data_IF_008072389393
#
_entry.id   IF_008072389393
#
_cell.length_a   1.000
_cell.length_b   1.000
_cell.length_c   1.000
_cell.angle_alpha   90.00
_cell.angle_beta   90.00
_cell.angle_gamma   90.00
#
_symmetry.space_group_name_H-M   'P 1'
#
loop_
_entity.id
_entity.type
_entity.pdbx_description
1 polymer ?
#
# COMPACT_ATOMS: atom_id res chain seq x y z
N UNK A 1 39.45 30.65 10.71
CA UNK A 1 37.57 29.86 11.80
C UNK A 1 37.74 28.80 11.76
N UNK A 2 37.88 28.31 13.08
CA UNK A 2 37.70 26.62 13.39
C UNK A 2 37.15 26.07 12.74
N UNK A 3 36.94 25.10 11.79
CA UNK A 3 36.14 23.88 11.14
C UNK A 3 35.26 23.42 11.83
N UNK A 4 35.58 22.81 13.18
CA UNK A 4 34.78 21.45 13.75
C UNK A 4 35.05 21.87 15.16
N UNK A 5 34.33 21.66 16.05
CA UNK A 5 34.83 21.09 17.51
C UNK A 5 35.60 20.56 17.91
N UNK A 6 36.65 19.39 17.22
CA UNK A 6 37.18 18.74 17.28
C UNK A 6 37.02 17.12 18.27
N UNK A 7 37.18 16.32 18.42
CA UNK A 7 37.02 15.31 19.61
C UNK A 7 36.52 15.77 20.58
N UNK A 8 35.84 15.68 20.89
CA UNK A 8 34.71 15.66 22.48
C UNK A 8 34.78 14.61 23.47
N UNK A 9 35.06 14.65 24.91
CA UNK A 9 35.23 13.64 26.14
C UNK A 9 33.54 13.34 25.97
N UNK A 10 33.04 12.14 26.36
CA UNK A 10 32.06 11.86 26.32
C UNK A 10 31.33 10.52 27.43
N UNK A 11 30.38 10.96 28.49
CA UNK A 11 30.60 9.69 29.81
C UNK A 11 30.54 8.32 29.00
N UNK A 12 31.19 7.30 29.70
CA UNK A 12 30.97 5.66 29.80
C UNK A 12 29.76 5.46 29.99
N UNK A 13 28.73 5.77 29.35
CA UNK A 13 27.28 5.39 29.89
C UNK A 13 26.81 4.92 28.48
N UNK A 14 25.00 4.68 28.12
CA UNK A 14 24.61 4.55 27.08
C UNK A 14 24.75 5.79 26.06
N UNK A 15 24.63 6.03 24.81
CA UNK A 15 24.68 6.79 24.71
C UNK A 15 23.52 7.34 24.06
N UNK A 16 22.78 8.23 23.96
CA UNK A 16 21.29 8.68 24.17
C UNK A 16 20.53 8.76 23.04
N UNK A 17 21.30 9.33 22.14
CA UNK A 17 20.30 9.44 20.75
C UNK A 17 21.05 8.09 20.12
N UNK A 18 20.00 8.26 19.19
CA UNK A 18 20.30 6.34 18.38
C UNK A 18 21.16 6.77 16.90
N UNK A 19 21.33 7.93 16.68
CA UNK A 19 22.38 8.16 15.61
C UNK A 19 23.78 8.67 15.74
N UNK A 20 23.78 9.47 17.14
CA UNK A 20 25.00 9.29 17.64
C UNK A 20 25.56 7.83 18.11
N UNK A 21 24.76 7.28 19.07
CA UNK A 21 24.93 5.70 19.34
C UNK A 21 25.45 5.03 17.90
N UNK A 22 25.01 4.58 17.00
CA UNK A 22 24.92 3.95 15.36
C UNK A 22 26.15 4.09 14.86
N UNK A 23 26.58 6.13 14.88
CA UNK A 23 27.96 6.44 14.34
C UNK A 23 29.17 6.09 15.40
N UNK A 24 29.09 5.97 16.58
CA UNK A 24 29.69 5.56 17.66
C UNK A 24 29.92 4.25 17.93
N UNK A 25 29.08 3.37 17.80
CA UNK A 25 29.25 1.88 17.41
C UNK A 25 30.33 1.61 16.23
N UNK A 26 30.38 2.27 14.92
CA UNK A 26 30.58 1.91 13.86
C UNK A 26 32.01 2.21 13.98
N UNK A 27 32.60 3.56 14.47
CA UNK A 27 33.72 4.01 14.90
C UNK A 27 34.52 3.37 16.04
N UNK A 28 33.63 2.65 16.95
CA UNK A 28 34.50 1.68 18.26
C UNK A 28 34.67 0.55 17.41
N UNK A 29 34.07 -0.09 16.90
CA UNK A 29 34.14 -1.36 16.46
C UNK A 29 35.55 -1.19 14.93
N UNK A 30 35.45 -0.25 14.13
CA UNK A 30 36.92 0.07 13.49
C UNK A 30 37.74 0.03 14.51
N UNK A 31 37.37 0.88 15.39
CA UNK A 31 38.64 1.30 16.25
C UNK A 31 39.35 -0.10 16.77
N UNK A 32 39.05 -0.82 17.10
CA UNK A 32 38.62 -1.93 18.65
C UNK A 32 39.56 -3.30 16.93
N UNK A 33 38.62 -3.54 15.87
CA UNK A 33 39.75 -4.43 15.08
C UNK A 33 40.91 -3.62 14.67
N UNK A 34 41.09 -2.10 14.11
CA UNK A 34 42.19 -2.03 14.09
C UNK A 34 43.34 -2.30 15.20
N UNK A 35 43.68 -1.98 16.53
CA UNK A 35 43.63 -2.19 17.93
C UNK A 35 44.29 -3.80 17.60
N UNK A 36 43.55 -4.94 17.65
CA UNK A 36 42.88 -6.68 17.13
C UNK A 36 44.17 -6.95 16.42
N UNK A 37 44.04 -6.59 15.12
CA UNK A 37 45.13 -6.26 14.02
C UNK A 37 46.82 -5.95 14.44
N UNK A 38 46.70 -4.98 15.16
CA UNK A 38 48.19 -4.38 15.70
C UNK A 38 48.60 -5.54 16.55
N UNK A 39 47.84 -5.67 17.48
CA UNK A 39 47.92 -7.01 18.53
C UNK A 39 48.31 -7.76 18.32
N UNK A 40 47.85 -8.55 17.25
CA UNK A 40 47.45 -9.96 16.40
C UNK A 40 49.05 -9.72 15.67
N UNK A 41 49.30 -9.02 14.98
CA UNK A 41 50.85 -8.93 14.20
C UNK A 41 51.75 -8.65 15.22
N UNK A 42 52.30 -8.08 16.47
CA UNK A 42 52.77 -7.66 17.23
C UNK A 42 53.35 -9.16 18.00
N UNK A 43 51.88 -9.74 18.75
CA UNK A 43 52.16 -10.52 19.53
C UNK A 43 52.30 -12.10 19.25
N UNK A 44 51.74 -12.17 17.57
CA UNK A 44 51.38 -13.63 17.02
C UNK A 44 50.04 -14.09 18.12
N UNK A 45 49.05 -13.42 17.86
CA UNK A 45 48.17 -14.21 18.82
C UNK A 45 47.12 -14.53 18.25
N UNK A 46 46.58 -15.59 18.49
CA UNK A 46 44.98 -15.85 18.06
C UNK A 46 43.90 -14.84 18.68
N UNK A 47 42.75 -14.12 18.35
CA UNK A 47 42.21 -13.47 18.78
C UNK A 47 40.73 -13.36 18.25
N UNK A 48 39.40 -12.95 19.04
CA UNK A 48 37.97 -13.37 18.69
C UNK A 48 37.19 -12.19 19.19
N UNK A 49 36.40 -11.50 18.52
CA UNK A 49 35.24 -11.11 19.33
C UNK A 49 33.93 -11.26 18.39
N UNK A 50 32.64 -10.99 19.20
CA UNK A 50 31.18 -10.45 19.01
C UNK A 50 30.66 -9.52 19.51
N UNK A 51 30.47 -8.35 18.50
CA UNK A 51 29.40 -7.20 18.84
C UNK A 51 28.60 -7.74 18.54
N UNK A 52 27.05 -7.09 19.45
CA UNK A 52 26.25 -7.17 18.56
C UNK A 52 25.29 -5.12 18.38
N UNK A 53 24.83 -5.46 17.54
CA UNK A 53 24.57 -3.56 16.98
C UNK A 53 22.83 -3.77 17.44
N UNK A 54 22.12 -2.50 17.42
CA UNK A 54 20.82 -2.42 18.03
C UNK A 54 19.79 -3.09 16.83
N UNK A 55 20.29 -3.19 15.70
CA UNK A 55 20.03 -4.11 14.82
C UNK A 55 19.68 -5.65 14.91
N UNK A 56 20.35 -6.14 16.49
CA UNK A 56 20.68 -7.59 16.42
C UNK A 56 20.89 -8.57 15.56
N UNK A 57 21.95 -8.04 14.73
CA UNK A 57 22.85 -8.93 13.86
C UNK A 57 23.93 -8.45 14.59
N UNK A 58 24.60 -9.85 14.52
CA UNK A 58 25.98 -10.59 15.12
C UNK A 58 27.26 -9.84 14.30
N UNK A 59 28.15 -9.20 14.49
CA UNK A 59 29.44 -8.52 13.95
C UNK A 59 30.16 -9.27 14.71
N UNK A 60 31.14 -10.45 13.98
CA UNK A 60 31.98 -10.73 14.54
C UNK A 60 33.34 -10.59 13.64
N UNK A 61 34.90 -11.01 14.21
CA UNK A 61 35.77 -11.16 13.67
C UNK A 61 36.45 -11.87 14.40
N UNK A 62 37.47 -12.93 13.77
CA UNK A 62 38.07 -13.99 14.48
C UNK A 62 39.30 -14.05 13.82
N UNK A 63 40.94 -14.32 14.33
CA UNK A 63 41.97 -14.47 13.35
C UNK A 63 42.46 -16.52 14.58
N UNK A 64 42.69 -17.21 13.63
CA UNK A 64 43.07 -17.20 11.91
C UNK A 64 41.40 -17.13 11.36
N UNK A 65 40.98 -18.24 12.00
CA UNK A 65 39.26 -18.20 11.09
C UNK A 65 38.15 -18.53 12.20
N UNK A 66 37.04 -18.20 12.07
CA UNK A 66 36.11 -18.33 13.17
C UNK A 66 35.42 -19.70 13.46
N UNK A 67 36.27 -20.73 13.03
CA UNK A 67 36.21 -22.20 13.27
C UNK A 67 36.98 -22.22 14.24
N UNK A 68 38.27 -21.84 13.76
CA UNK A 68 39.50 -22.18 15.28
C UNK A 68 38.95 -20.95 16.58
N UNK A 69 38.48 -20.09 16.50
CA UNK A 69 37.93 -19.32 17.08
C UNK A 69 37.11 -20.42 18.03
N UNK A 70 35.93 -20.98 17.50
CA UNK A 70 34.48 -21.73 18.15
C UNK A 70 35.22 -23.08 18.64
N UNK A 71 36.19 -23.25 18.10
CA UNK A 71 36.67 -25.11 18.43
C UNK A 71 37.65 -24.68 19.64
N UNK A 72 38.36 -23.78 19.80
CA UNK A 72 38.91 -23.43 20.96
C UNK A 72 38.11 -22.70 22.35
N UNK A 73 36.92 -21.96 22.09
CA UNK A 73 36.05 -22.08 23.20
C UNK A 73 35.34 -23.12 23.77
N UNK A 74 34.80 -24.06 22.24
CA UNK A 74 34.27 -25.18 23.14
C UNK A 74 35.05 -26.20 24.00
N UNK A 75 36.79 -26.33 23.57
CA UNK A 75 37.81 -27.08 23.61
C UNK A 75 37.71 -26.39 25.51
N UNK A 76 38.32 -25.38 25.47
CA UNK A 76 38.16 -24.53 27.10
C UNK A 76 37.38 -24.42 28.10
N UNK A 77 36.10 -24.97 27.38
CA UNK A 77 34.66 -25.03 28.35
C UNK A 77 35.01 -26.56 28.93
N UNK A 78 35.53 -27.20 28.78
CA UNK A 78 35.79 -28.97 29.12
C UNK A 78 34.90 -29.19 28.32
N UNK A 79 34.60 -29.41 27.22
CA UNK A 79 33.51 -30.34 26.47
C UNK A 79 34.19 -30.85 25.50
N UNK A 80 35.13 -31.97 26.04
CA UNK A 80 35.00 -32.92 25.16
C UNK A 80 33.61 -33.36 24.10
N UNK A 81 33.96 -33.46 22.44
CA UNK A 81 33.08 -33.98 22.09
C UNK A 81 31.80 -35.20 21.96
N UNK A 82 31.28 -35.10 23.29
CA UNK A 82 30.18 -36.30 23.14
C UNK A 82 28.60 -35.80 22.54
N UNK A 83 28.57 -36.63 21.29
CA UNK A 83 27.80 -36.21 20.29
C UNK A 83 26.36 -36.20 20.91
N UNK A 84 25.97 -35.32 21.86
CA UNK A 84 24.84 -35.31 22.43
C UNK A 84 24.38 -33.69 22.49
N UNK A 85 25.65 -32.61 22.63
CA UNK A 85 25.22 -31.61 22.91
C UNK A 85 25.50 -30.18 21.47
N UNK A 86 25.90 -30.50 20.60
CA UNK A 86 25.65 -30.22 18.96
C UNK A 86 24.24 -30.34 18.76
N UNK A 87 23.31 -31.29 19.03
CA UNK A 87 21.62 -30.85 19.34
C UNK A 87 21.08 -30.07 20.22
N UNK A 88 21.56 -29.91 21.42
CA UNK A 88 21.11 -28.68 22.25
C UNK A 88 21.43 -27.11 21.45
N UNK A 89 23.04 -26.84 21.12
CA UNK A 89 23.10 -25.49 20.24
C UNK A 89 22.41 -25.60 18.80
N UNK A 90 22.62 -26.44 18.30
CA UNK A 90 21.68 -26.53 17.41
C UNK A 90 19.89 -26.15 17.35
N UNK A 91 19.58 -26.43 18.05
CA UNK A 91 17.93 -26.45 18.79
C UNK A 91 18.14 -25.42 19.54
N UNK A 92 18.76 -24.31 20.44
CA UNK A 92 18.51 -23.17 20.71
C UNK A 92 19.09 -22.05 19.31
N UNK A 93 19.69 -22.65 18.11
CA UNK A 93 19.64 -21.70 17.10
C UNK A 93 18.36 -21.93 16.22
N UNK A 94 17.81 -23.01 15.95
CA UNK A 94 16.89 -23.49 15.20
C UNK A 94 15.75 -22.24 16.06
N UNK A 95 15.61 -22.15 17.26
CA UNK A 95 14.74 -21.60 18.33
C UNK A 95 14.45 -20.73 18.18
N UNK A 96 16.12 -19.83 18.04
CA UNK A 96 16.28 -18.15 17.35
C UNK A 96 15.78 -18.01 16.11
N UNK A 97 15.95 -19.00 15.69
CA UNK A 97 15.68 -18.48 13.91
C UNK A 97 14.66 -18.52 13.71
N UNK A 98 13.41 -19.51 13.80
CA UNK A 98 12.31 -19.28 14.45
C UNK A 98 11.68 -18.21 14.37
N UNK A 99 11.56 -17.89 16.15
CA UNK A 99 11.34 -16.53 16.65
C UNK A 99 11.57 -15.42 15.72
N UNK A 100 12.58 -15.53 15.32
CA UNK A 100 12.78 -14.42 14.35
C UNK A 100 11.94 -14.42 13.00
N UNK A 101 11.89 -15.42 12.38
CA UNK A 101 11.12 -15.80 11.16
C UNK A 101 9.64 -15.60 11.49
N UNK A 102 9.12 -15.55 12.92
CA UNK A 102 7.88 -15.36 13.21
C UNK A 102 7.94 -14.03 13.47
N UNK A 103 8.39 -13.49 13.87
CA UNK A 103 8.56 -11.99 13.63
C UNK A 103 8.64 -10.92 12.44
N UNK A 104 9.14 -11.53 11.46
CA UNK A 104 9.46 -10.93 10.19
C UNK A 104 7.87 -11.39 9.62
N UNK A 105 7.49 -12.53 9.81
CA UNK A 105 6.40 -12.86 9.08
C UNK A 105 5.73 -11.97 9.52
N UNK A 106 5.12 -11.49 10.62
CA UNK A 106 4.20 -10.61 11.70
C UNK A 106 4.09 -9.37 11.03
N UNK A 107 5.79 -8.73 10.86
CA UNK A 107 5.78 -7.70 10.06
C UNK A 107 5.28 -6.99 8.65
N UNK A 108 5.84 -8.40 8.19
CA UNK A 108 5.11 -8.69 6.32
C UNK A 108 3.83 -8.49 6.36
N UNK A 109 2.75 -9.11 7.40
CA UNK A 109 1.05 -9.64 7.59
C UNK A 109 0.89 -7.87 7.34
N UNK A 110 1.39 -7.28 8.80
CA UNK A 110 0.87 -5.85 9.22
C UNK A 110 1.03 -4.71 8.05
N UNK A 111 2.28 -4.88 7.09
CA UNK A 111 2.61 -4.00 6.19
C UNK A 111 1.62 -4.33 5.10
N UNK A 112 1.22 -5.67 4.63
CA UNK A 112 0.81 -5.93 3.45
C UNK A 112 -1.23 -5.74 3.72
N UNK A 113 -1.55 -5.32 5.16
CA UNK A 113 -2.67 -4.76 5.64
C UNK A 113 -2.70 -2.95 5.20
N UNK A 114 -1.55 -2.63 5.81
CA UNK A 114 -1.84 -1.20 5.77
C UNK A 114 -1.63 -0.57 4.03
N UNK A 115 -0.92 -1.37 3.06
CA UNK A 115 -0.85 -1.13 1.99
C UNK A 115 -2.34 -1.31 1.25
N UNK A 116 -3.25 -2.38 1.83
CA UNK A 116 -4.25 -2.47 1.39
C UNK A 116 -5.22 -1.42 1.51
N UNK A 117 -5.27 -1.37 2.91
CA UNK A 117 -6.02 0.02 3.06
C UNK A 117 -5.33 1.09 2.89
N UNK A 118 -4.29 1.86 2.06
CA UNK A 118 -3.63 2.78 1.78
C UNK A 118 -4.15 2.65 -0.14
N UNK A 119 -4.40 1.91 -1.15
CA UNK A 119 -4.84 1.73 -1.79
C UNK A 119 -6.16 1.90 -2.14
N UNK A 120 -7.30 1.60 -1.06
CA UNK A 120 -8.54 1.67 -1.38
C UNK A 120 -8.54 2.90 -1.01
N UNK A 121 -8.01 3.51 0.01
CA UNK A 121 -8.25 5.22 0.38
C UNK A 121 -8.02 5.96 -0.79
N UNK A 122 -7.28 5.47 -1.42
CA UNK A 122 -6.80 6.83 -2.98
C UNK A 122 -7.87 6.09 -3.74
N UNK A 123 -8.36 4.97 -4.38
CA UNK A 123 -9.35 4.64 -5.18
C UNK A 123 -10.74 5.67 -4.24
N UNK A 124 -11.07 5.27 -2.93
CA UNK A 124 -11.73 6.27 -2.57
C UNK A 124 -11.61 7.96 -3.22
N UNK A 125 -11.02 8.11 -2.81
CA UNK A 125 -10.01 9.71 -2.96
C UNK A 125 -10.45 10.38 -4.42
N UNK A 126 -10.11 9.36 -5.50
CA UNK A 126 -9.93 9.17 -7.50
C UNK A 126 -11.36 9.08 -7.26
N UNK A 127 -12.42 8.71 -6.77
CA UNK A 127 -13.65 8.60 -7.17
C UNK A 127 -14.63 10.25 -6.35
N UNK A 128 -14.12 10.44 -5.28
CA UNK A 128 -14.43 11.64 -4.50
C UNK A 128 -14.38 12.84 -5.90
N UNK A 129 -12.74 12.29 -6.68
CA UNK A 129 -12.64 14.15 -6.89
C UNK A 129 -13.31 13.59 -8.49
N UNK A 130 -13.91 12.79 -9.06
CA UNK A 130 -14.72 12.60 -10.37
C UNK A 130 -15.85 13.06 -9.88
N UNK A 131 -16.72 12.42 -8.68
CA UNK A 131 -17.97 13.24 -8.50
C UNK A 131 -17.94 14.67 -8.18
N UNK A 132 -16.67 15.22 -7.63
CA UNK A 132 -16.89 16.52 -7.43
C UNK A 132 -16.53 17.55 -8.73
N UNK A 133 -15.79 17.10 -9.64
CA UNK A 133 -15.16 17.25 -10.95
C UNK A 133 -16.58 17.69 -11.75
N UNK A 134 -17.43 16.37 -11.65
CA UNK A 134 -18.75 16.30 -12.46
C UNK A 134 -19.60 17.48 -11.82
N UNK A 135 -19.81 17.37 -10.24
CA UNK A 135 -20.67 18.16 -9.66
C UNK A 135 -20.80 19.82 -10.43
N UNK A 136 -18.96 20.46 -10.16
CA UNK A 136 -18.30 21.58 -10.19
C UNK A 136 -18.99 21.46 -11.67
N UNK A 137 -18.98 20.76 -12.89
CA UNK A 137 -19.14 21.05 -14.33
C UNK A 137 -20.54 21.61 -14.30
N UNK A 138 -21.40 20.19 -13.94
CA UNK A 138 -23.05 20.91 -13.41
C UNK A 138 -23.51 22.14 -12.73
N UNK A 139 -22.50 22.91 -12.09
CA UNK A 139 -22.60 23.80 -11.11
C UNK A 139 -22.19 24.88 -12.15
N UNK A 140 -21.59 24.90 -12.82
CA UNK A 140 -21.06 26.13 -13.76
C UNK A 140 -22.11 25.95 -15.41
N UNK A 141 -23.01 24.94 -15.75
CA UNK A 141 -23.87 24.84 -16.50
C UNK A 141 -24.86 25.70 -16.33
N UNK A 142 -25.17 25.61 -14.74
CA UNK A 142 -26.33 25.97 -14.21
C UNK A 142 -26.07 27.67 -13.85
N UNK A 143 -24.34 27.99 -13.53
CA UNK A 143 -24.23 29.09 -13.67
C UNK A 143 -24.29 30.21 -15.05
N UNK A 144 -23.95 29.49 -16.16
CA UNK A 144 -23.60 30.61 -17.47
C UNK A 144 -25.05 30.39 -17.39
N UNK A 145 -26.01 29.90 -17.52
CA UNK A 145 -27.54 29.50 -17.64
C UNK A 145 -27.99 29.19 -19.26
N UNK A 146 -28.47 28.56 -19.05
CA UNK A 146 -29.04 27.86 -20.47
C UNK A 146 -29.49 29.22 -21.49
N UNK A 147 -28.69 29.34 -22.35
CA UNK A 147 -29.54 30.69 -23.27
C UNK A 147 -31.32 30.92 -23.66
N UNK A 148 -31.78 31.34 -23.15
CA UNK A 148 -33.02 30.98 -22.92
C UNK A 148 -33.38 30.99 -24.63
N UNK A 149 -32.85 32.07 -25.17
CA UNK A 149 -33.24 32.00 -26.94
C UNK A 149 -32.73 30.86 -27.48
N UNK A 150 -31.67 30.14 -27.32
CA UNK A 150 -31.29 28.78 -27.67
C UNK A 150 -32.27 27.83 -27.00
N UNK A 151 -32.67 27.67 -26.34
CA UNK A 151 -33.38 27.04 -25.33
C UNK A 151 -34.82 27.05 -26.29
N UNK A 152 -35.38 27.88 -26.53
CA UNK A 152 -36.67 28.32 -27.32
C UNK A 152 -36.44 27.88 -28.50
N UNK A 153 -35.41 28.13 -29.30
CA UNK A 153 -35.23 27.70 -30.81
C UNK A 153 -34.87 26.51 -30.45
N UNK A 154 -34.71 25.57 -29.87
CA UNK A 154 -34.32 24.18 -29.76
C UNK A 154 -35.93 23.05 -29.55
N UNK A 155 -36.57 23.83 -28.34
CA UNK A 155 -37.65 23.73 -28.60
C UNK A 155 -38.85 24.19 -29.90
N UNK A 156 -38.74 24.98 -30.00
CA UNK A 156 -39.71 25.19 -31.36
C UNK A 156 -39.18 24.36 -32.51
N UNK A 157 -37.62 24.10 -32.59
CA UNK A 157 -37.40 22.92 -33.91
C UNK A 157 -38.00 21.51 -33.76
N UNK A 158 -38.17 21.44 -32.68
CA UNK A 158 -37.96 19.84 -31.74
C UNK A 158 -40.09 19.74 -32.19
N UNK A 159 -40.62 21.01 -31.86
CA UNK A 159 -42.15 20.79 -32.24
C UNK A 159 -42.65 20.71 -33.29
N UNK A 160 -41.68 21.64 -34.55
CA UNK A 160 -42.18 21.65 -36.14
C UNK A 160 -41.74 20.19 -36.37
N UNK A 161 -40.44 19.70 -35.85
CA UNK A 161 -40.05 18.34 -36.25
C UNK A 161 -41.36 17.48 -35.79
N UNK A 162 -41.79 17.56 -34.69
CA UNK A 162 -42.75 16.01 -34.31
C UNK A 162 -43.94 16.50 -35.25
N UNK A 163 -44.13 17.48 -35.05
CA UNK A 163 -45.43 18.03 -36.32
C UNK A 163 -45.46 17.24 -37.59
N UNK A 164 -44.44 17.74 -38.04
CA UNK A 164 -43.82 16.94 -39.57
C UNK A 164 -43.96 15.29 -39.56
N UNK A 165 -43.75 15.20 -38.39
CA UNK A 165 -43.44 13.34 -38.00
C UNK A 165 -44.66 13.35 -37.90
N UNK A 166 -45.77 13.60 -37.30
CA UNK A 166 -47.04 13.35 -37.34
C UNK A 166 -48.05 13.54 -38.64
N UNK A 167 -47.89 14.89 -39.48
CA UNK A 167 -48.55 14.73 -40.40
C UNK A 167 -48.29 13.93 -41.29
N UNK A 168 -46.49 13.57 -41.21
CA UNK A 168 -45.88 12.83 -42.80
C UNK A 168 -47.16 11.08 -41.93
N UNK A 169 -46.63 11.13 -40.73
CA UNK A 169 -47.64 9.81 -40.44
C UNK A 169 -49.21 9.85 -41.07
N UNK A 170 -49.82 10.80 -41.23
CA UNK A 170 -50.93 10.97 -41.22
C UNK A 170 -51.39 10.81 -42.93
N UNK A 171 -50.54 11.22 -43.34
CA UNK A 171 -50.24 11.09 -44.49
C UNK A 171 -49.59 9.85 -45.21
N UNK A 172 -49.06 9.05 -44.64
CA UNK A 172 -49.08 7.50 -44.90
C UNK A 172 -50.59 6.28 -44.51
N UNK A 173 -51.29 7.24 -43.69
CA UNK A 173 -52.50 6.23 -43.08
C UNK A 173 -53.55 7.12 -44.06
N UNK A 174 -53.61 8.24 -45.00
CA UNK A 174 -54.20 8.63 -46.24
C UNK A 174 -53.99 8.08 -47.68
N UNK A 175 -52.73 7.47 -47.47
CA UNK A 175 -52.58 7.18 -49.48
C UNK A 175 -52.91 5.75 -49.94
N UNK A 176 -53.47 4.82 -48.31
CA UNK A 176 -54.02 3.96 -48.63
C UNK A 176 -55.95 4.00 -48.83
N UNK A 177 -55.55 4.27 -50.02
CA UNK A 177 -57.29 4.65 -50.77
C UNK A 177 -57.59 4.65 -52.22
N UNK A 178 -57.06 3.52 -52.36
CA UNK A 178 -58.38 2.75 -53.79
C UNK A 178 -57.56 1.03 -53.62
N UNK A 179 -58.61 0.38 -53.30
CA UNK A 179 -58.74 -1.00 -53.74
C UNK A 179 -59.66 -1.98 -52.90
N UNK A 180 -60.35 -2.13 -52.38
CA UNK A 180 -61.57 -2.91 -52.14
C UNK A 180 -61.69 -4.36 -51.16
N UNK A 181 -62.67 -3.86 -50.87
CA UNK A 181 -63.58 -5.64 -50.08
C UNK A 181 -62.94 -5.43 -48.46
N UNK A 182 -64.24 -5.06 -47.70
CA UNK A 182 -64.68 -6.30 -47.18
C UNK A 182 -63.98 -6.99 -45.54
N UNK A 183 -64.19 -6.89 -44.11
CA UNK A 183 -64.90 -7.44 -43.52
C UNK A 183 -64.58 -7.04 -42.16
N UNK A 184 -66.05 -6.80 -41.49
CA UNK A 184 -66.30 -7.40 -39.82
C UNK A 184 -65.88 -6.64 -38.48
N UNK A 185 -66.68 -6.72 -37.74
CA UNK A 185 -66.23 -6.87 -36.43
C UNK A 185 -65.68 -5.33 -35.76
N UNK A 186 -66.17 -4.94 -34.15
CA UNK A 186 -67.27 -4.84 -33.55
C UNK A 186 -67.18 -4.16 -32.43
N UNK A 187 -67.95 -3.97 -31.88
CA UNK A 187 -68.19 -3.03 -31.08
C UNK A 187 -67.01 -3.36 -29.15
N UNK A 188 -66.85 -2.40 -28.58
CA UNK A 188 -66.52 -2.21 -27.31
C UNK A 188 -65.86 -1.01 -26.55
N UNK A 189 -67.16 -0.13 -26.30
CA UNK A 189 -67.29 0.08 -24.90
C UNK A 189 -66.30 0.96 -24.32
N UNK A 190 -66.54 2.34 -24.05
CA UNK A 190 -65.79 2.99 -22.46
C UNK A 190 -66.23 2.44 -21.01
N UNK A 191 -65.05 2.07 -20.31
CA UNK A 191 -65.16 3.13 -19.19
C UNK A 191 -63.46 3.79 -18.58
N UNK A 192 -63.48 4.51 -17.84
CA UNK A 192 -62.76 5.13 -17.45
C UNK A 192 -62.29 4.63 -15.74
N UNK A 193 -61.63 4.62 -15.50
CA UNK A 193 -61.07 3.82 -14.25
C UNK A 193 -59.68 4.93 -13.45
N UNK A 194 -59.84 6.03 -12.83
CA UNK A 194 -58.88 5.75 -11.88
C UNK A 194 -58.37 5.12 -10.52
N UNK A 195 -57.45 4.25 -10.42
CA UNK A 195 -57.33 3.69 -8.73
C UNK A 195 -55.95 4.71 -8.55
N UNK A 196 -55.94 4.98 -7.50
CA UNK A 196 -54.28 5.59 -6.88
C UNK A 196 -54.24 4.08 -5.69
N UNK A 197 -52.66 3.86 -5.70
CA UNK A 197 -52.43 3.44 -4.37
C UNK A 197 -51.22 4.11 -3.49
N UNK A 198 -51.51 4.49 -2.55
CA UNK A 198 -50.69 4.32 -1.20
C UNK A 198 -50.03 3.15 -1.06
N UNK A 199 -48.89 3.03 -0.83
CA UNK A 199 -48.01 3.53 0.57
C UNK A 199 -47.81 2.14 1.56
N UNK A 200 -46.93 1.63 1.83
CA UNK A 200 -46.93 1.09 2.99
C UNK A 200 -45.09 1.03 3.44
N UNK A 201 -44.81 1.88 4.42
CA UNK A 201 -43.79 1.62 5.46
C UNK A 201 -44.28 0.91 6.48
#
# INVERSE_FOLDING_TARGET
MKRTKGKQKIEMKKVESYEARRTTFSKRKAGILKKMNEIIAVCDVEASFLVFSESGYPRTFAHPSMEDAVDRVKCSLGHEPSGKDDASIGSLVEAYKRQKNEELKKKLCDLAEELKMVKEKEKKMVEKKKIKESKNEWSNILNEGVNKDELKRVHQAFVELNYSLSGKALQRLGKDGDGSSSALAERGHCDGGEAGAGEQT
#
